data_IF_890490737494
#
_entry.id   IF_890490737494
#
_cell.length_a   1.000
_cell.length_b   1.000
_cell.length_c   1.000
_cell.angle_alpha   90.00
_cell.angle_beta   90.00
_cell.angle_gamma   90.00
#
_symmetry.space_group_name_H-M   'P 1'
#
loop_
_entity.id
_entity.type
_entity.pdbx_description
1 polymer ?
#
# COMPACT_ATOMS: atom_id res chain seq x y z
N UNK A 1 -3.12 41.87 -2.35
CA UNK A 1 -1.96 40.62 -2.06
C UNK A 1 -3.20 39.26 -1.35
N UNK A 2 -4.10 39.68 -0.73
CA UNK A 2 -5.08 38.96 0.35
C UNK A 2 -6.21 38.63 -0.91
N UNK A 3 -6.21 39.40 -1.60
CA UNK A 3 -7.56 39.10 -3.11
C UNK A 3 -7.02 37.99 -3.88
N UNK A 4 -6.05 37.89 -4.12
CA UNK A 4 -5.21 36.62 -4.96
C UNK A 4 -5.49 35.71 -4.44
N UNK A 5 -5.20 35.53 -2.71
CA UNK A 5 -5.37 34.56 -1.77
C UNK A 5 -6.72 33.76 -1.96
N UNK A 6 -7.54 34.56 -1.76
CA UNK A 6 -9.44 34.48 -1.71
C UNK A 6 -9.81 33.80 -2.76
N UNK A 7 -9.15 34.50 -3.94
CA UNK A 7 -9.63 33.84 -5.04
C UNK A 7 -8.87 32.71 -5.42
N UNK A 8 -7.69 32.33 -5.22
CA UNK A 8 -7.22 30.69 -5.22
C UNK A 8 -7.65 29.75 -4.39
N UNK A 9 -8.19 29.66 -3.49
CA UNK A 9 -8.98 28.92 -2.76
C UNK A 9 -10.22 27.74 -2.87
N UNK A 10 -11.18 28.70 -3.82
CA UNK A 10 -12.20 27.50 -4.72
C UNK A 10 -11.34 26.72 -5.22
N UNK A 11 -10.25 26.70 -5.92
CA UNK A 11 -9.98 25.90 -7.46
C UNK A 11 -8.26 24.88 -6.15
N UNK A 12 -8.06 25.48 -5.44
CA UNK A 12 -7.22 24.36 -4.97
C UNK A 12 -8.20 23.17 -4.17
N UNK A 13 -9.11 23.73 -3.51
CA UNK A 13 -10.14 23.36 -2.79
C UNK A 13 -10.85 22.31 -3.88
N UNK A 14 -10.85 22.49 -5.11
CA UNK A 14 -11.84 21.56 -5.86
C UNK A 14 -10.52 20.38 -6.62
N UNK A 15 -9.40 20.67 -6.50
CA UNK A 15 -8.32 19.77 -6.59
C UNK A 15 -8.20 18.67 -6.05
N UNK A 16 -8.04 18.86 -4.60
CA UNK A 16 -7.86 18.49 -2.81
C UNK A 16 -9.16 17.68 -3.21
N UNK A 17 -10.28 18.00 -3.46
CA UNK A 17 -11.26 17.21 -3.66
C UNK A 17 -11.15 15.79 -4.41
N UNK A 18 -11.26 16.44 -5.65
CA UNK A 18 -11.15 15.35 -6.20
C UNK A 18 -10.05 14.19 -6.31
N UNK A 19 -8.66 14.85 -6.25
CA UNK A 19 -7.86 13.76 -5.33
C UNK A 19 -8.01 12.58 -4.13
N UNK A 20 -8.56 13.63 -3.35
CA UNK A 20 -8.61 12.51 -2.43
C UNK A 20 -10.28 11.59 -3.14
N UNK A 21 -11.25 11.92 -3.58
CA UNK A 21 -12.02 10.76 -4.37
C UNK A 21 -11.28 10.10 -4.95
N UNK A 22 -10.35 10.33 -6.12
CA UNK A 22 -9.49 9.52 -6.85
C UNK A 22 -8.72 8.21 -5.62
N UNK A 23 -8.27 8.72 -4.83
CA UNK A 23 -7.35 8.39 -3.98
C UNK A 23 -8.12 7.24 -2.99
N UNK A 24 -9.62 7.77 -2.53
CA UNK A 24 -10.76 6.73 -2.23
C UNK A 24 -11.26 5.22 -3.57
N UNK A 25 -11.70 6.01 -4.25
CA UNK A 25 -11.43 5.12 -5.49
C UNK A 25 -10.70 4.16 -5.69
N UNK A 26 -9.52 4.39 -5.75
CA UNK A 26 -8.10 3.40 -5.50
C UNK A 26 -8.04 2.65 -4.63
N UNK A 27 -8.21 3.49 -3.58
CA UNK A 27 -7.85 2.22 -2.25
C UNK A 27 -9.20 1.13 -1.99
N UNK A 28 -10.24 1.53 -2.80
CA UNK A 28 -11.62 0.62 -1.87
C UNK A 28 -11.43 -0.17 -3.32
N UNK A 29 -10.90 0.05 -5.03
CA UNK A 29 -10.33 -1.13 -6.10
C UNK A 29 -9.24 -1.94 -5.17
N UNK A 30 -8.49 -1.60 -4.89
CA UNK A 30 -6.97 -1.85 -4.55
C UNK A 30 -7.00 -2.95 -3.16
N UNK A 31 -8.04 -2.86 -2.18
CA UNK A 31 -8.26 -3.75 -1.32
C UNK A 31 -9.03 -4.89 -2.00
N UNK A 32 -10.12 -5.05 -2.75
CA UNK A 32 -10.49 -5.77 -3.60
C UNK A 32 -9.68 -6.45 -4.16
N UNK A 33 -9.05 -6.09 -5.08
CA UNK A 33 -7.79 -6.62 -5.33
C UNK A 33 -7.04 -7.66 -4.69
N UNK A 34 -6.85 -6.77 -3.59
CA UNK A 34 -5.99 -7.58 -2.85
C UNK A 34 -6.70 -8.90 -2.11
N UNK A 35 -7.86 -8.51 -1.56
CA UNK A 35 -8.86 -9.97 -1.26
C UNK A 35 -8.57 -10.67 -2.67
N UNK A 36 -8.84 -10.47 -3.72
CA UNK A 36 -8.92 -11.49 -4.84
C UNK A 36 -7.49 -12.48 -5.20
N UNK A 37 -6.03 -11.53 -5.33
CA UNK A 37 -4.69 -12.11 -5.12
C UNK A 37 -4.78 -12.68 -4.15
N UNK A 38 -4.90 -12.82 -2.89
CA UNK A 38 -4.63 -13.54 -2.06
C UNK A 38 -5.41 -14.77 -2.02
N UNK A 39 -6.57 -14.70 -2.31
CA UNK A 39 -7.59 -15.96 -2.71
C UNK A 39 -6.76 -16.92 -3.62
N UNK A 40 -6.45 -16.46 -4.64
CA UNK A 40 -5.90 -17.29 -5.61
C UNK A 40 -4.55 -17.94 -4.90
N UNK A 41 -3.36 -16.82 -4.50
CA UNK A 41 -1.98 -17.53 -4.03
C UNK A 41 -2.66 -18.79 -2.40
N UNK A 42 -3.68 -18.89 -1.81
CA UNK A 42 -3.86 -19.45 -0.80
C UNK A 42 -4.20 -20.57 -1.67
N UNK A 43 -5.14 -20.50 -2.46
CA UNK A 43 -5.65 -21.92 -3.24
C UNK A 43 -4.52 -22.53 -4.21
N UNK A 44 -4.07 -21.50 -4.75
CA UNK A 44 -2.56 -22.42 -5.34
C UNK A 44 -1.44 -23.15 -4.32
N UNK A 45 -1.17 -22.64 -2.94
CA UNK A 45 -0.62 -23.30 -1.89
C UNK A 45 -1.44 -24.67 -1.26
N UNK A 46 -2.70 -24.38 -1.18
CA UNK A 46 -3.50 -25.41 -0.60
C UNK A 46 -3.57 -26.68 -2.01
N UNK A 47 -3.54 -26.10 -3.21
CA UNK A 47 -3.36 -27.46 -4.25
C UNK A 47 -2.04 -27.61 -4.35
N UNK A 48 -0.82 -27.23 -3.37
CA UNK A 48 0.33 -27.81 -3.37
C UNK A 48 0.43 -28.48 -2.80
N UNK A 49 -0.08 -28.70 -1.52
CA UNK A 49 0.40 -29.37 -0.22
C UNK A 49 1.06 -28.80 0.63
N UNK A 50 1.58 -27.45 0.16
CA UNK A 50 1.97 -26.74 1.38
C UNK A 50 1.46 -26.55 2.78
N UNK A 51 2.31 -26.52 3.88
CA UNK A 51 1.95 -26.88 5.43
C UNK A 51 1.12 -25.67 5.53
N UNK A 52 0.74 -25.77 6.68
CA UNK A 52 -0.12 -24.65 7.11
C UNK A 52 0.70 -23.09 7.59
N UNK A 53 2.00 -23.25 8.14
CA UNK A 53 2.92 -22.72 8.90
C UNK A 53 3.11 -21.73 7.35
N UNK A 54 3.82 -22.19 6.45
CA UNK A 54 3.80 -21.72 5.10
C UNK A 54 2.61 -20.85 4.42
N UNK A 55 1.72 -21.87 4.80
CA UNK A 55 0.33 -21.24 3.62
C UNK A 55 -0.07 -19.55 4.87
N UNK A 56 0.11 -19.84 5.98
CA UNK A 56 -0.25 -18.57 6.91
C UNK A 56 1.49 -17.61 7.02
N UNK A 57 2.45 -18.05 6.61
CA UNK A 57 3.46 -16.94 6.69
C UNK A 57 3.20 -16.17 4.98
N UNK A 58 2.70 -16.76 4.16
CA UNK A 58 2.93 -16.22 2.63
C UNK A 58 1.54 -15.49 2.79
N UNK A 59 0.32 -15.94 3.17
CA UNK A 59 -0.68 -14.90 3.10
C UNK A 59 -0.49 -13.91 4.13
N UNK A 60 0.31 -13.50 4.92
CA UNK A 60 0.53 -12.45 6.07
C UNK A 60 1.30 -11.51 5.02
N UNK A 61 3.06 -12.45 4.87
CA UNK A 61 3.51 -11.38 3.39
C UNK A 61 3.10 -10.78 2.44
N UNK A 62 2.11 -11.62 2.07
CA UNK A 62 1.69 -11.03 0.68
C UNK A 62 0.27 -9.92 0.97
N UNK A 63 -0.23 -9.65 2.09
CA UNK A 63 -1.29 -9.06 2.39
C UNK A 63 -0.16 -7.65 2.51
N UNK A 64 0.95 -7.85 3.80
CA UNK A 64 1.82 -6.33 4.23
C UNK A 64 2.12 -6.05 3.05
N UNK A 65 2.88 -6.79 1.89
CA UNK A 65 3.52 -5.94 0.36
C UNK A 65 2.51 -5.65 -0.76
N UNK A 66 1.39 -6.17 -0.72
CA UNK A 66 0.45 -5.61 -1.35
C UNK A 66 -0.58 -4.35 -0.93
N UNK A 67 -0.72 -4.00 0.36
CA UNK A 67 -0.78 -3.14 1.46
C UNK A 67 0.10 -1.94 1.16
N UNK A 68 1.25 -2.39 1.23
CA UNK A 68 2.44 -1.39 1.13
C UNK A 68 2.61 -0.43 -0.55
N UNK A 69 2.64 -1.32 -1.21
CA UNK A 69 2.06 -1.04 -2.80
C UNK A 69 1.08 -0.19 -3.02
N UNK A 70 -0.14 -0.50 -2.48
CA UNK A 70 -1.18 0.42 -2.73
C UNK A 70 -1.26 1.40 -2.16
N UNK A 71 -0.42 1.80 -0.33
CA UNK A 71 -0.66 2.94 0.03
C UNK A 71 0.65 3.97 -0.42
N UNK A 72 1.91 2.95 -1.32
CA UNK A 72 2.58 3.75 -2.40
C UNK A 72 1.81 4.60 -2.99
N UNK A 73 1.20 3.65 -4.58
CA UNK A 73 0.53 4.14 -5.12
C UNK A 73 -0.24 5.18 -4.91
N UNK A 74 -0.84 5.13 -4.09
CA UNK A 74 -1.96 6.38 -2.92
C UNK A 74 -0.97 7.95 -3.05
N UNK A 75 0.01 7.43 -1.71
CA UNK A 75 1.01 8.59 -1.68
C UNK A 75 1.87 9.13 -3.00
N UNK A 76 2.25 8.37 -3.81
CA UNK A 76 2.83 9.01 -5.48
C UNK A 76 1.70 9.67 -5.65
N UNK A 77 0.33 9.21 -6.03
CA UNK A 77 -0.76 10.18 -6.47
C UNK A 77 -1.17 12.19 -5.63
N UNK A 78 -0.91 11.72 -4.89
CA UNK A 78 -0.95 13.01 -3.50
C UNK A 78 0.67 13.56 -4.11
N UNK A 79 2.02 13.48 -5.03
CA UNK A 79 2.74 14.19 -5.28
C UNK A 79 3.77 13.98 -3.95
N UNK A 80 3.84 12.72 -3.22
CA UNK A 80 4.99 12.28 -2.60
C UNK A 80 6.10 12.04 -3.49
N UNK A 81 7.34 12.44 -3.15
CA UNK A 81 8.40 11.91 -3.84
C UNK A 81 9.11 10.39 -3.68
N UNK A 82 9.58 10.20 -5.04
CA UNK A 82 9.79 8.72 -5.11
C UNK A 82 11.45 8.15 -4.04
N UNK A 83 11.74 9.20 -4.38
CA UNK A 83 13.43 9.15 -3.25
C UNK A 83 12.42 9.61 -1.23
N UNK A 84 11.84 9.87 -1.23
CA UNK A 84 10.92 9.33 0.35
C UNK A 84 10.44 8.55 0.81
N UNK A 85 9.29 8.37 -0.76
CA UNK A 85 8.65 6.53 -0.91
C UNK A 85 10.03 5.77 -0.12
N UNK A 86 10.99 5.84 -1.16
CA UNK A 86 12.19 4.36 -1.08
C UNK A 86 12.73 4.38 0.05
N UNK A 87 12.98 5.82 0.66
CA UNK A 87 13.86 5.35 2.06
C UNK A 87 13.15 5.30 3.35
N UNK A 88 11.58 5.39 2.96
CA UNK A 88 10.97 4.88 4.37
C UNK A 88 10.52 3.14 3.80
N UNK A 89 10.16 2.49 2.59
CA UNK A 89 10.64 1.66 2.44
C UNK A 89 11.81 0.49 2.46
N UNK A 90 12.37 1.34 2.40
CA UNK A 90 13.71 0.82 2.66
C UNK A 90 14.07 0.71 4.15
N UNK A 91 14.11 1.40 5.09
CA UNK A 91 14.15 1.31 7.03
C UNK A 91 13.09 -0.11 7.02
N UNK A 92 11.99 0.60 6.50
CA UNK A 92 11.09 -0.61 6.54
C UNK A 92 11.35 -1.97 6.59
N UNK A 93 11.66 -2.44 5.28
CA UNK A 93 12.15 -3.79 4.72
C UNK A 93 13.16 -4.16 5.67
N UNK A 94 14.54 -3.25 6.14
CA UNK A 94 15.19 -3.57 7.04
C UNK A 94 15.33 -4.05 8.40
N UNK A 95 14.16 -3.59 9.09
CA UNK A 95 13.55 -3.81 10.26
C UNK A 95 12.75 -4.91 10.32
N UNK A 96 12.11 -5.14 9.03
CA UNK A 96 10.73 -6.56 9.23
C UNK A 96 12.15 -7.00 8.85
N UNK A 97 12.91 -7.42 7.68
CA UNK A 97 14.27 -8.00 7.77
C UNK A 97 14.96 -8.55 8.88
N UNK A 98 15.30 -7.53 9.60
CA UNK A 98 15.94 -8.64 11.49
C UNK A 98 15.08 -9.25 11.75
N UNK A 99 13.82 -8.31 12.06
CA UNK A 99 12.62 -8.88 13.10
C UNK A 99 12.55 -10.43 12.35
N UNK A 100 12.03 -11.02 11.32
CA UNK A 100 12.02 -12.32 10.85
C UNK A 100 13.12 -12.89 11.19
N UNK A 101 14.95 -12.52 10.70
CA UNK A 101 15.93 -13.11 11.28
C UNK A 101 15.67 -13.97 13.00
N UNK A 102 14.90 -12.73 13.53
CA UNK A 102 14.72 -13.49 14.98
C UNK A 102 13.70 -14.57 15.28
N UNK A 103 12.64 -14.47 14.35
CA UNK A 103 11.47 -15.86 14.64
C UNK A 103 11.79 -17.06 13.84
N UNK A 104 13.16 -16.91 12.86
CA UNK A 104 13.15 -17.93 12.09
C UNK A 104 14.42 -18.97 12.64
N UNK A 105 15.13 -18.36 13.74
CA UNK A 105 16.26 -18.97 13.89
C UNK A 105 15.79 -19.87 15.10
#
# INVERSE_FOLDING_TARGET
MIERFIKELPEKAWRLGSRVLLAAIVLFIGMQLIKVVRRFVKRSLVKGNADQGVIQFIDSFLKFSLYAVLVVTIASGFGMDAASILALLGSAGVAIGLAIQGSLS
#
